data_IF_581751667859
#
_entry.id   IF_581751667859
#
_cell.length_a   1.000
_cell.length_b   1.000
_cell.length_c   1.000
_cell.angle_alpha   90.00
_cell.angle_beta   90.00
_cell.angle_gamma   90.00
#
_symmetry.space_group_name_H-M   'P 1'
#
loop_
_entity.id
_entity.type
_entity.pdbx_description
1 polymer ?
#
# COMPACT_ATOMS: atom_id res chain seq x y z
N UNK A 1 -22.55 13.78 -9.15
CA UNK A 1 -20.84 14.28 -8.87
C UNK A 1 -20.82 15.82 -8.72
N UNK A 2 -21.43 16.23 -10.46
CA UNK A 2 -20.58 17.80 -11.15
C UNK A 2 -21.17 18.34 -10.48
N UNK A 3 -22.64 18.50 -10.04
CA UNK A 3 -23.34 19.71 -9.26
C UNK A 3 -22.73 19.83 -7.85
N UNK A 4 -22.91 18.43 -6.96
CA UNK A 4 -22.32 18.66 -5.89
C UNK A 4 -20.65 19.22 -5.32
N UNK A 5 -19.84 18.74 -6.84
CA UNK A 5 -18.74 19.62 -7.12
C UNK A 5 -18.39 21.09 -6.99
N UNK A 6 -19.44 21.73 -7.72
CA UNK A 6 -19.40 23.36 -8.24
C UNK A 6 -19.65 23.74 -6.51
N UNK A 7 -21.24 23.27 -6.34
CA UNK A 7 -21.55 23.60 -4.64
C UNK A 7 -19.97 23.22 -3.53
N UNK A 8 -19.07 22.49 -3.43
CA UNK A 8 -17.89 22.53 -2.81
C UNK A 8 -17.17 23.62 -3.28
N UNK A 9 -16.83 24.05 -4.52
CA UNK A 9 -15.55 24.66 -5.56
C UNK A 9 -16.31 26.01 -5.10
N UNK A 10 -17.72 26.71 -5.04
CA UNK A 10 -18.60 27.87 -4.42
C UNK A 10 -18.29 27.62 -3.17
N UNK A 11 -18.43 27.02 -2.35
CA UNK A 11 -18.17 26.94 -1.03
C UNK A 11 -16.76 27.73 -0.75
N UNK A 12 -15.61 27.07 -1.11
CA UNK A 12 -14.74 27.73 -1.06
C UNK A 12 -14.03 28.33 -1.87
N UNK A 13 -14.22 28.67 -2.94
CA UNK A 13 -13.71 30.25 -3.44
C UNK A 13 -14.61 31.56 -2.70
N UNK A 14 -15.61 31.11 -2.20
CA UNK A 14 -16.69 32.81 -1.29
C UNK A 14 -16.52 32.47 0.07
N UNK A 15 -16.20 31.47 0.64
CA UNK A 15 -16.33 30.98 2.16
C UNK A 15 -15.12 30.47 2.89
N UNK A 16 -14.36 29.94 2.27
CA UNK A 16 -12.97 29.25 2.51
C UNK A 16 -11.79 29.96 1.67
N UNK A 17 -10.71 28.80 2.05
CA UNK A 17 -9.37 29.57 1.30
C UNK A 17 -9.29 27.98 -0.18
N UNK A 18 -9.66 28.72 -1.43
CA UNK A 18 -9.46 28.17 -2.38
C UNK A 18 -8.67 26.80 -2.62
N UNK A 19 -6.89 27.34 -2.31
CA UNK A 19 -6.46 26.27 -2.11
C UNK A 19 -6.11 25.09 -1.21
N UNK A 20 -6.84 25.03 -0.46
CA UNK A 20 -7.43 24.12 0.55
C UNK A 20 -8.66 23.32 -0.24
N UNK A 21 -9.27 23.45 -1.47
CA UNK A 21 -10.07 22.37 -2.39
C UNK A 21 -9.29 21.25 -2.38
N UNK A 22 -10.34 20.20 -1.86
CA UNK A 22 -10.08 18.78 -2.38
C UNK A 22 -8.37 18.37 -1.55
N UNK A 23 -8.36 19.01 -0.46
CA UNK A 23 -7.44 18.72 0.28
C UNK A 23 -7.62 17.58 1.11
N UNK A 24 -8.63 17.38 1.84
CA UNK A 24 -8.94 16.33 2.48
C UNK A 24 -10.55 15.98 2.47
N UNK A 25 -10.69 14.92 2.81
CA UNK A 25 -11.83 14.24 2.54
C UNK A 25 -12.75 14.24 3.77
N UNK A 26 -13.58 15.29 3.88
CA UNK A 26 -14.62 15.75 4.51
C UNK A 26 -16.39 16.03 4.12
N UNK A 27 -16.10 15.73 2.77
CA UNK A 27 -17.51 15.56 2.19
C UNK A 27 -17.44 14.27 1.43
N UNK A 28 -19.32 13.92 0.86
CA UNK A 28 -19.69 12.65 0.25
C UNK A 28 -18.56 13.17 -1.17
N UNK A 29 -18.92 14.29 -1.87
CA UNK A 29 -18.20 14.18 -3.27
C UNK A 29 -17.01 14.08 -3.72
N UNK A 30 -16.08 14.28 -2.29
CA UNK A 30 -14.61 14.40 -2.58
C UNK A 30 -14.14 12.77 -2.47
N UNK A 31 -15.04 11.46 -1.95
CA UNK A 31 -14.98 10.06 -1.65
C UNK A 31 -15.91 9.67 -2.98
N UNK A 32 -16.77 10.43 -3.95
CA UNK A 32 -16.87 9.84 -5.09
C UNK A 32 -16.23 10.75 -6.38
N UNK A 33 -15.39 11.44 -6.26
CA UNK A 33 -14.60 11.48 -7.45
C UNK A 33 -13.69 10.78 -7.15
N UNK A 34 -13.05 10.26 -5.50
CA UNK A 34 -11.82 9.40 -5.81
C UNK A 34 -12.63 8.11 -6.47
N UNK A 35 -13.68 7.57 -6.01
CA UNK A 35 -13.95 6.43 -6.69
C UNK A 35 -14.60 6.22 -8.47
N UNK A 36 -14.73 7.45 -8.49
CA UNK A 36 -15.43 7.84 -10.02
C UNK A 36 -14.07 7.92 -10.72
N UNK A 37 -12.65 8.63 -10.57
CA UNK A 37 -11.34 8.37 -11.06
C UNK A 37 -11.35 6.73 -11.31
N UNK A 38 -11.22 6.27 -9.76
CA UNK A 38 -10.62 4.76 -10.03
C UNK A 38 -11.47 3.67 -11.10
N UNK A 39 -13.09 4.04 -10.70
CA UNK A 39 -14.04 3.58 -11.93
C UNK A 39 -13.06 3.41 -13.73
N UNK A 40 -13.12 5.53 -13.93
CA UNK A 40 -12.53 5.69 -15.33
C UNK A 40 -11.00 5.72 -15.38
N UNK A 41 -10.32 5.08 -14.44
CA UNK A 41 -8.95 4.89 -14.92
C UNK A 41 -8.47 3.28 -14.79
N UNK A 42 -8.90 2.49 -14.36
CA UNK A 42 -8.70 1.30 -13.97
C UNK A 42 -8.50 0.55 -15.27
N UNK A 43 -8.86 1.24 -16.42
CA UNK A 43 -8.93 0.49 -17.67
C UNK A 43 -7.32 0.68 -17.91
N UNK A 44 -6.73 2.32 -17.86
CA UNK A 44 -5.67 2.11 -18.13
C UNK A 44 -4.53 2.05 -17.40
N UNK A 45 -4.75 1.49 -16.07
CA UNK A 45 -3.75 1.08 -14.69
C UNK A 45 -3.72 -0.62 -15.48
N UNK A 46 -5.00 -0.75 -16.01
CA UNK A 46 -4.23 -1.96 -16.45
C UNK A 46 -3.62 -2.23 -18.09
N UNK A 47 -3.89 -1.57 -19.18
CA UNK A 47 -3.34 -1.39 -19.71
C UNK A 47 -1.88 -0.73 -19.94
N UNK A 48 -1.22 -0.20 -19.53
CA UNK A 48 -0.38 1.08 -19.05
C UNK A 48 0.41 1.14 -18.23
N UNK A 49 -0.20 1.15 -16.91
CA UNK A 49 0.37 2.11 -15.77
C UNK A 49 0.54 1.00 -14.85
N UNK A 50 0.06 -0.53 -14.80
CA UNK A 50 0.42 -1.49 -14.13
C UNK A 50 1.19 -2.45 -14.19
N UNK A 51 2.06 -2.23 -15.34
CA UNK A 51 3.04 -3.30 -15.75
C UNK A 51 4.55 -2.21 -14.98
N UNK A 52 4.44 -1.20 -15.18
CA UNK A 52 5.27 -0.52 -14.84
C UNK A 52 4.92 -0.45 -12.91
N UNK A 53 4.18 -0.24 -12.54
CA UNK A 53 4.13 -0.17 -11.25
C UNK A 53 4.47 -1.74 -10.35
N UNK A 54 3.88 -2.98 -11.04
CA UNK A 54 4.22 -4.06 -10.65
C UNK A 54 5.75 -4.12 -11.15
N UNK A 55 6.78 -4.21 -11.93
CA UNK A 55 7.77 -3.70 -11.96
C UNK A 55 8.82 -3.32 -10.84
N UNK A 56 8.05 -1.59 -10.37
CA UNK A 56 8.55 -1.15 -9.50
C UNK A 56 8.59 -1.71 -8.07
N UNK A 57 7.16 -2.46 -7.83
CA UNK A 57 7.25 -3.14 -6.38
C UNK A 57 8.19 -4.52 -6.27
N UNK A 58 8.19 -5.31 -8.14
CA UNK A 58 9.26 -6.94 -7.64
C UNK A 58 10.57 -6.29 -7.60
N UNK A 59 11.12 -5.22 -8.31
CA UNK A 59 12.25 -4.43 -8.26
C UNK A 59 12.59 -4.02 -6.67
N UNK A 60 12.11 -3.87 -6.04
CA UNK A 60 11.90 -3.29 -4.44
C UNK A 60 11.63 -4.36 -3.35
N UNK A 61 10.91 -5.56 -3.79
CA UNK A 61 10.88 -6.69 -2.57
C UNK A 61 12.21 -7.64 -2.98
N UNK A 62 12.88 -7.88 -4.19
CA UNK A 62 14.22 -8.07 -4.83
C UNK A 62 15.05 -7.77 -4.25
N UNK A 63 15.24 -6.46 -4.41
CA UNK A 63 16.47 -5.54 -3.28
C UNK A 63 16.37 -5.30 -1.86
N UNK A 64 14.94 -5.82 -1.20
CA UNK A 64 14.97 -5.79 0.36
C UNK A 64 15.69 -7.21 0.61
N UNK A 65 15.25 -8.55 -0.53
CA UNK A 65 15.38 -9.34 -0.15
C UNK A 65 16.84 -10.09 -0.63
N UNK A 66 17.26 -9.35 -1.00
CA UNK A 66 19.25 -9.62 -1.42
C UNK A 66 19.99 -9.50 -0.14
N UNK A 67 19.17 -8.84 1.29
CA UNK A 67 20.21 -8.77 2.27
C UNK A 67 19.18 -9.14 3.38
N UNK A 68 19.70 -9.08 5.02
CA UNK A 68 19.11 -9.38 5.92
C UNK A 68 18.24 -8.38 6.50
N UNK A 69 16.82 -8.99 6.50
CA UNK A 69 15.46 -8.54 7.02
C UNK A 69 15.76 -9.04 8.38
N UNK A 70 15.36 -8.08 9.08
CA UNK A 70 14.53 -8.87 11.09
C UNK A 70 13.15 -9.11 10.59
N UNK A 71 13.19 -9.93 11.65
CA UNK A 71 11.82 -10.63 11.36
C UNK A 71 10.56 -10.17 12.26
N UNK A 72 11.24 -9.10 13.46
CA UNK A 72 10.65 -9.08 14.49
C UNK A 72 10.52 -7.34 14.32
N UNK A 73 11.34 -6.26 14.33
CA UNK A 73 12.08 -5.31 14.12
C UNK A 73 11.37 -5.08 13.04
N UNK A 74 11.42 -5.69 12.06
CA UNK A 74 11.04 -5.31 10.19
C UNK A 74 12.24 -4.35 9.54
N UNK A 75 13.11 -4.59 10.05
CA UNK A 75 14.47 -3.30 9.67
C UNK A 75 14.87 -4.57 8.56
N UNK A 76 15.59 -3.64 7.31
CA UNK A 76 16.20 -4.24 6.62
C UNK A 76 17.74 -3.41 6.00
N UNK A 77 18.79 -4.50 5.58
CA UNK A 77 19.95 -3.96 5.11
C UNK A 77 19.80 -2.87 4.16
N UNK A 78 18.90 -3.25 3.39
CA UNK A 78 18.59 -2.50 1.67
C UNK A 78 17.28 -1.92 1.99
N UNK A 79 16.82 -1.01 2.31
CA UNK A 79 15.16 -0.29 2.27
C UNK A 79 15.81 1.18 1.27
N UNK A 80 14.45 1.86 0.86
CA UNK A 80 14.68 3.10 0.76
C UNK A 80 14.09 3.76 2.36
N UNK A 81 13.94 3.31 3.46
CA UNK A 81 13.58 3.79 4.29
C UNK A 81 14.45 4.14 5.53
N UNK A 82 15.01 5.18 5.44
CA UNK A 82 16.05 5.44 6.81
C UNK A 82 15.83 4.59 8.50
N UNK A 83 14.46 5.11 9.02
CA UNK A 83 14.32 4.40 10.16
C UNK A 83 14.06 2.98 9.99
N UNK A 84 14.23 2.56 9.39
CA UNK A 84 13.84 0.78 8.65
C UNK A 84 15.38 0.59 8.44
N UNK A 85 16.33 1.07 8.51
CA UNK A 85 17.58 0.71 7.96
C UNK A 85 18.61 -0.29 9.68
N UNK A 86 18.63 -1.52 9.01
CA UNK A 86 19.68 -2.63 9.92
C UNK A 86 21.01 -2.24 10.01
N UNK A 87 21.05 -2.43 11.38
CA UNK A 87 22.66 -2.29 11.60
C UNK A 87 23.50 -2.85 10.99
N UNK A 88 24.95 -2.69 10.88
CA UNK A 88 25.87 -3.07 10.41
C UNK A 88 26.80 -4.52 11.08
N UNK A 89 26.10 -5.00 12.40
CA UNK A 89 26.93 -5.84 13.06
C UNK A 89 26.29 -7.58 12.43
N UNK A 90 25.64 -7.37 11.75
CA UNK A 90 24.59 -8.58 10.88
C UNK A 90 25.31 -9.02 9.59
N UNK A 91 25.99 -10.09 10.04
CA UNK A 91 26.91 -11.29 9.10
C UNK A 91 26.23 -12.34 8.38
N UNK A 92 26.41 -12.10 6.85
CA UNK A 92 25.65 -12.81 6.62
C UNK A 92 26.45 -13.52 4.90
N UNK A 93 25.65 -14.90 4.85
CA UNK A 93 26.22 -15.49 3.53
C UNK A 93 24.80 -15.80 2.29
N UNK A 94 24.74 -15.65 1.21
CA UNK A 94 24.20 -16.13 0.21
C UNK A 94 24.25 -17.48 0.25
N UNK A 95 23.23 -18.02 0.01
CA UNK A 95 22.87 -19.91 0.02
C UNK A 95 21.99 -19.94 -1.23
N UNK A 96 22.10 -21.15 -1.92
CA UNK A 96 21.28 -21.80 -2.99
C UNK A 96 21.14 -23.02 -2.56
N UNK A 97 19.48 -22.90 -2.08
CA UNK A 97 19.01 -24.23 -1.93
C UNK A 97 18.65 -25.00 -3.05
N UNK A 98 18.56 -26.74 -2.61
CA UNK A 98 17.91 -27.25 -3.70
C UNK A 98 16.64 -27.64 -3.30
N UNK A 99 15.59 -26.90 -3.99
CA UNK A 99 14.51 -27.55 -3.45
C UNK A 99 13.78 -28.77 -4.33
N UNK A 100 12.95 -29.60 -3.78
CA UNK A 100 12.00 -30.20 -4.00
C UNK A 100 10.74 -30.09 -3.56
N UNK A 101 9.72 -30.43 -4.05
CA UNK A 101 8.07 -30.18 -3.77
C UNK A 101 7.59 -31.61 -3.77
N UNK A 102 7.02 -31.80 -2.54
CA UNK A 102 6.41 -33.28 -2.05
C UNK A 102 5.11 -33.67 -3.01
N UNK A 103 5.25 -34.26 -3.92
CA UNK A 103 3.80 -34.62 -4.86
C UNK A 103 4.34 -33.89 -6.36
N UNK A 104 5.00 -33.10 -6.78
CA UNK A 104 5.07 -32.35 -7.78
C UNK A 104 6.11 -32.70 -8.63
N UNK A 105 6.40 -34.00 -8.67
CA UNK A 105 7.64 -34.84 -9.31
C UNK A 105 8.84 -34.43 -8.78
N UNK A 106 10.18 -35.03 -9.43
CA UNK A 106 11.77 -35.07 -9.21
C UNK A 106 11.81 -33.01 -9.46
N UNK A 107 11.18 -32.42 -9.97
CA UNK A 107 12.24 -31.38 -10.23
C UNK A 107 12.68 -30.56 -9.10
N UNK A 108 13.97 -30.70 -9.46
CA UNK A 108 14.88 -29.49 -8.37
C UNK A 108 14.67 -28.05 -8.42
N UNK A 109 14.19 -27.42 -7.44
CA UNK A 109 13.89 -25.61 -8.06
C UNK A 109 15.08 -25.08 -7.27
N UNK A 110 16.10 -24.53 -7.45
CA UNK A 110 17.32 -23.23 -6.88
C UNK A 110 16.63 -22.27 -6.50
N UNK A 111 17.17 -21.97 -4.91
CA UNK A 111 16.10 -20.87 -4.75
C UNK A 111 17.31 -20.36 -3.39
N UNK A 112 17.46 -18.86 -3.89
CA UNK A 112 18.68 -18.04 -3.35
C UNK A 112 18.02 -17.35 -1.65
N UNK A 113 18.54 -17.55 -0.53
CA UNK A 113 18.57 -17.20 0.55
C UNK A 113 19.48 -16.55 1.31
N UNK A 114 19.39 -16.32 2.33
CA UNK A 114 20.57 -15.71 3.23
C UNK A 114 20.45 -16.96 4.52
N UNK A 115 21.56 -17.40 5.00
CA UNK A 115 21.93 -18.43 6.00
C UNK A 115 21.21 -17.28 7.57
N UNK A 116 20.96 -15.89 7.34
CA UNK A 116 20.42 -15.55 8.32
C UNK A 116 18.89 -15.06 8.13
N UNK A 117 18.10 -15.78 7.28
CA UNK A 117 16.38 -16.01 7.01
C UNK A 117 16.07 -16.66 8.10
N UNK A 118 14.95 -16.05 8.69
CA UNK A 118 14.38 -17.30 9.73
C UNK A 118 13.83 -18.02 8.22
N UNK A 119 13.04 -19.46 9.46
CA UNK A 119 13.07 -20.24 8.63
C UNK A 119 11.19 -20.32 8.11
N UNK A 120 10.22 -19.33 8.82
CA UNK A 120 9.74 -18.89 7.62
C UNK A 120 9.76 -17.67 6.76
N UNK A 121 11.01 -16.89 7.20
CA UNK A 121 11.36 -16.60 5.66
C UNK A 121 11.95 -17.14 4.30
N UNK A 122 12.59 -18.03 4.93
CA UNK A 122 13.12 -19.01 3.87
C UNK A 122 11.44 -20.15 3.15
N UNK A 123 10.69 -20.48 3.76
CA UNK A 123 9.54 -21.19 3.12
C UNK A 123 8.79 -19.87 2.05
N UNK A 124 8.58 -18.56 2.54
CA UNK A 124 8.13 -17.68 2.02
C UNK A 124 9.10 -17.65 0.50
N UNK A 125 10.36 -17.04 0.61
CA UNK A 125 11.26 -16.90 -0.58
C UNK A 125 11.47 -18.68 -1.62
N UNK A 126 10.74 -19.57 -0.81
CA UNK A 126 11.04 -20.86 -1.59
C UNK A 126 10.08 -20.98 -2.08
N UNK A 127 8.22 -20.39 -1.60
CA UNK A 127 7.02 -20.44 -1.92
C UNK A 127 7.20 -19.19 -3.13
N UNK A 128 7.60 -18.64 -2.95
CA UNK A 128 7.74 -17.38 -4.41
C UNK A 128 8.35 -17.34 -5.60
N UNK A 129 9.36 -18.31 -5.24
CA UNK A 129 10.61 -19.12 -6.75
C UNK A 129 9.31 -20.28 -7.52
N UNK A 130 8.95 -21.23 -6.41
CA UNK A 130 8.29 -22.32 -7.02
C UNK A 130 7.05 -22.22 -7.43
N UNK A 131 6.24 -20.85 -7.01
CA UNK A 131 4.93 -20.83 -7.73
C UNK A 131 5.39 -19.41 -8.31
N UNK A 132 6.49 -19.00 -8.83
CA UNK A 132 6.29 -17.48 -9.15
C UNK A 132 5.39 -17.37 -10.25
N UNK A 133 4.91 -18.03 -11.43
CA UNK A 133 3.61 -18.27 -12.08
C UNK A 133 2.12 -18.12 -11.70
N UNK A 134 1.71 -18.18 -10.24
CA UNK A 134 0.83 -18.28 -9.88
C UNK A 134 0.41 -16.98 -9.05
N UNK A 135 -0.74 -16.40 -9.17
CA UNK A 135 -0.81 -15.28 -8.16
C UNK A 135 -1.03 -15.42 -6.50
N UNK A 136 -0.76 -14.28 -6.00
CA UNK A 136 -0.23 -14.77 -4.30
C UNK A 136 -1.59 -15.75 -3.28
N UNK A 137 -2.67 -15.17 -3.96
CA UNK A 137 -3.75 -15.80 -3.23
C UNK A 137 -4.29 -17.19 -3.59
N UNK A 138 -3.02 -17.86 -4.64
CA UNK A 138 -3.41 -19.06 -5.05
C UNK A 138 -1.99 -20.27 -4.30
N UNK A 139 -0.81 -19.18 -3.57
CA UNK A 139 -0.01 -19.99 -2.96
C UNK A 139 -0.66 -20.30 -1.87
N UNK A 140 0.47 -21.72 -1.35
CA UNK A 140 0.38 -22.13 -0.28
C UNK A 140 0.97 -20.88 0.98
N UNK A 141 0.42 -20.63 2.35
CA UNK A 141 0.74 -19.90 3.15
C UNK A 141 2.31 -20.30 3.72
N UNK A 142 2.91 -19.63 4.22
CA UNK A 142 4.11 -20.56 5.10
C UNK A 142 4.04 -21.22 6.16
N UNK A 143 3.19 -20.92 7.01
CA UNK A 143 2.40 -21.59 7.54
C UNK A 143 2.07 -23.35 7.29
N UNK A 144 1.27 -23.36 6.07
CA UNK A 144 0.58 -24.39 5.53
C UNK A 144 1.65 -25.11 4.90
N UNK A 145 3.07 -25.40 5.12
CA UNK A 145 3.53 -25.97 4.90
C UNK A 145 5.25 -26.40 6.02
N UNK A 146 5.49 -27.18 5.96
CA UNK A 146 6.74 -28.01 6.14
C UNK A 146 7.92 -27.94 5.12
N UNK A 147 8.82 -27.28 6.17
CA UNK A 147 10.14 -28.04 5.09
C UNK A 147 10.83 -28.80 6.13
N UNK A 148 11.52 -29.72 5.24
CA UNK A 148 12.33 -30.47 5.56
C UNK A 148 14.19 -30.62 4.85
N UNK A 149 14.81 -30.46 6.07
CA UNK A 149 16.07 -30.88 5.33
C UNK A 149 16.63 -32.15 5.50
N UNK A 150 17.66 -32.78 4.65
CA UNK A 150 17.76 -34.08 4.15
C UNK A 150 19.32 -34.03 4.27
N UNK A 151 20.15 -33.81 4.92
CA UNK A 151 21.72 -33.71 4.91
C UNK A 151 22.22 -35.26 4.32
N UNK A 152 21.24 -36.09 4.56
CA UNK A 152 21.71 -37.68 4.70
C UNK A 152 20.36 -38.53 4.90
N UNK A 153 20.49 -40.05 4.87
CA UNK A 153 19.15 -40.61 5.11
C UNK A 153 17.97 -40.85 6.06
N UNK A 154 18.20 -39.71 7.34
CA UNK A 154 17.55 -38.79 7.92
C UNK A 154 17.04 -37.40 7.60
N UNK A 155 15.87 -37.29 7.40
CA UNK A 155 15.44 -35.83 7.23
C UNK A 155 15.45 -34.94 9.17
N UNK A 156 15.46 -33.89 8.75
CA UNK A 156 15.09 -32.78 9.94
C UNK A 156 13.89 -31.58 9.74
N UNK A 157 12.59 -31.71 9.79
CA UNK A 157 11.88 -30.72 10.00
C UNK A 157 12.59 -29.43 10.79
N UNK A 158 12.43 -28.36 9.81
CA UNK A 158 13.22 -26.73 10.62
C UNK A 158 11.52 -26.35 10.65
N UNK A 159 11.97 -25.78 11.68
CA UNK A 159 10.88 -24.70 12.42
C UNK A 159 11.35 -22.82 13.05
N UNK A 160 10.82 -21.95 12.88
CA UNK A 160 11.32 -21.09 14.17
C UNK A 160 11.71 -21.11 15.22
N UNK A 161 11.32 -22.07 15.64
CA UNK A 161 10.96 -22.41 17.40
C UNK A 161 10.96 -23.34 17.63
N UNK A 162 12.32 -24.58 17.70
CA UNK A 162 12.16 -25.73 18.41
C UNK A 162 12.95 -26.17 19.72
N UNK A 163 13.11 -27.09 19.93
CA UNK A 163 14.02 -27.62 21.30
C UNK A 163 15.76 -27.74 21.21
N UNK A 164 15.53 -27.28 19.85
CA UNK A 164 16.69 -26.63 19.59
C UNK A 164 17.10 -24.85 20.04
N UNK A 165 16.18 -24.23 19.76
CA UNK A 165 16.06 -22.89 19.80
C UNK A 165 16.78 -21.79 20.78
N UNK A 166 17.97 -21.47 20.75
CA UNK A 166 18.77 -20.71 21.40
C UNK A 166 17.53 -19.57 22.79
N UNK A 167 17.98 -20.33 23.41
CA UNK A 167 17.89 -19.11 24.55
C UNK A 167 18.72 -18.24 25.41
N UNK A 168 18.99 -16.80 25.49
CA UNK A 168 19.29 -15.87 25.91
C UNK A 168 18.87 -14.91 27.11
N UNK A 169 19.02 -15.59 28.41
CA UNK A 169 18.05 -15.08 29.23
C UNK A 169 16.48 -14.82 29.20
N UNK A 170 15.48 -14.08 29.55
CA UNK A 170 14.16 -14.28 28.62
C UNK A 170 14.07 -14.09 27.53
N UNK A 171 14.85 -14.12 26.41
CA UNK A 171 14.92 -13.76 25.02
C UNK A 171 14.80 -15.01 24.46
N UNK A 172 13.98 -15.42 23.40
CA UNK A 172 13.86 -16.77 22.56
C UNK A 172 14.69 -16.01 20.96
N UNK A 173 15.80 -16.89 20.71
CA UNK A 173 16.11 -16.16 19.27
C UNK A 173 15.54 -17.06 18.10
N UNK A 174 14.67 -16.73 17.26
CA UNK A 174 14.66 -17.07 16.17
C UNK A 174 15.01 -17.97 15.33
N UNK A 175 14.83 -19.04 15.27
CA UNK A 175 15.73 -20.32 14.35
C UNK A 175 15.97 -19.88 12.74
N UNK A 176 17.31 -19.66 12.46
CA UNK A 176 17.90 -19.25 11.13
C UNK A 176 18.32 -20.58 10.29
N UNK A 177 18.57 -20.34 8.82
CA UNK A 177 19.54 -21.65 8.19
C UNK A 177 21.08 -21.96 9.11
N UNK A 178 21.74 -20.84 9.28
CA UNK A 178 22.83 -20.83 10.19
C UNK A 178 22.35 -21.60 11.30
N UNK A 179 21.46 -21.52 11.47
CA UNK A 179 21.10 -22.21 13.61
C UNK A 179 20.87 -23.71 13.09
N UNK A 180 20.91 -23.87 12.18
CA UNK A 180 20.69 -25.29 11.67
C UNK A 180 22.05 -25.93 10.65
N UNK A 181 22.77 -25.32 10.28
CA UNK A 181 24.38 -25.18 9.69
C UNK A 181 23.78 -25.78 8.75
N UNK A 182 22.92 -25.19 8.33
CA UNK A 182 22.54 -25.38 6.63
C UNK A 182 23.65 -24.76 5.51
N UNK A 183 24.30 -25.83 4.67
CA UNK A 183 25.27 -25.41 3.96
C UNK A 183 24.49 -25.11 2.61
N UNK A 184 26.16 -24.68 1.67
CA UNK A 184 24.83 -23.79 0.53
C UNK A 184 24.64 -25.62 -0.60
N UNK A 185 23.97 -25.13 -1.56
CA UNK A 185 23.68 -26.49 -2.23
C UNK A 185 22.63 -27.41 -1.19
N UNK A 186 22.47 -27.23 -0.16
CA UNK A 186 21.45 -28.15 0.59
C UNK A 186 20.30 -28.68 0.08
N UNK A 187 19.89 -29.76 0.15
CA UNK A 187 18.51 -30.08 -0.94
C UNK A 187 17.25 -30.29 0.63
N UNK A 188 16.51 -29.25 0.03
CA UNK A 188 15.35 -29.33 1.08
C UNK A 188 13.77 -29.65 0.00
N UNK A 189 12.90 -30.39 1.21
CA UNK A 189 12.00 -30.89 1.07
C UNK A 189 10.76 -29.91 1.31
N UNK A 190 10.00 -29.07 0.70
CA UNK A 190 8.37 -28.60 0.78
C UNK A 190 7.65 -29.50 0.42
N UNK A 191 6.82 -29.45 1.84
CA UNK A 191 5.65 -30.31 1.78
C UNK A 191 4.09 -29.48 2.31
N UNK A 192 3.07 -29.52 1.91
CA UNK A 192 1.83 -29.23 2.25
C UNK A 192 1.47 -29.99 3.82
N UNK A 193 1.31 -29.39 4.82
CA UNK A 193 0.66 -29.58 6.16
C UNK A 193 -0.72 -30.40 5.83
N UNK A 194 -0.63 -31.40 5.76
CA UNK A 194 -1.95 -32.15 5.64
C UNK A 194 -2.66 -32.02 6.91
N UNK A 195 -3.46 -31.11 7.57
CA UNK A 195 -4.43 -30.94 8.62
C UNK A 195 -4.68 -32.51 8.89
N UNK A 196 -4.92 -33.69 9.56
CA UNK A 196 -4.76 -34.00 10.49
C UNK A 196 -4.71 -35.31 10.91
N UNK A 197 -3.13 -35.57 11.77
CA UNK A 197 -2.63 -36.72 12.28
C UNK A 197 -1.62 -35.98 12.78
N UNK A 198 -1.94 -36.13 14.40
CA UNK A 198 -0.96 -36.55 15.30
C UNK A 198 0.36 -35.87 15.40
N UNK A 199 0.57 -34.15 15.41
CA UNK A 199 2.21 -33.43 15.77
C UNK A 199 1.37 -32.54 17.00
N UNK A 200 0.52 -32.80 17.48
CA UNK A 200 0.22 -31.82 18.87
C UNK A 200 0.03 -32.77 20.05
N UNK A 201 0.55 -34.24 19.75
CA UNK A 201 -0.38 -34.85 20.62
C UNK A 201 0.40 -35.29 21.96
N UNK A 202 1.30 -34.03 22.65
CA UNK A 202 1.73 -34.58 24.01
C UNK A 202 2.26 -32.69 24.33
N UNK A 203 1.41 -31.98 24.08
CA UNK A 203 0.85 -30.87 24.62
C UNK A 203 -0.69 -29.97 24.95
N UNK A 204 -1.50 -30.93 25.09
CA UNK A 204 -2.58 -30.92 25.57
C UNK A 204 -3.12 -31.70 26.97
N UNK A 205 -2.42 -31.02 28.22
CA UNK A 205 -2.99 -31.25 29.13
C UNK A 205 -1.73 -30.14 29.82
N UNK A 206 -2.00 -28.79 29.85
CA UNK A 206 -2.09 -27.86 30.98
C UNK A 206 -2.12 -26.41 30.59
N UNK A 207 -2.15 -25.89 29.23
CA UNK A 207 -2.20 -24.52 29.16
C UNK A 207 -3.58 -23.97 28.74
N UNK A 208 -4.84 -23.99 29.32
CA UNK A 208 -5.88 -23.27 29.26
C UNK A 208 -5.84 -22.39 30.26
N UNK A 209 -5.47 -21.71 31.00
CA UNK A 209 -5.12 -21.11 32.00
C UNK A 209 -4.16 -19.93 31.83
N UNK A 210 -2.91 -20.13 31.31
CA UNK A 210 -1.71 -19.05 31.11
C UNK A 210 -1.79 -18.03 30.58
N UNK A 211 -2.97 -17.52 29.19
CA UNK A 211 -2.72 -16.41 28.52
C UNK A 211 -2.40 -15.08 28.70
N UNK A 212 -2.34 -15.01 29.90
CA UNK A 212 -2.04 -13.58 29.95
C UNK A 212 -0.68 -12.86 30.73
N UNK A 213 0.28 -13.55 30.97
CA UNK A 213 1.43 -13.48 31.58
C UNK A 213 2.63 -14.54 30.98
N UNK A 214 3.23 -14.91 29.87
CA UNK A 214 4.24 -15.34 29.02
C UNK A 214 4.53 -14.72 27.79
N UNK A 215 5.37 -13.72 28.13
CA UNK A 215 5.77 -13.11 26.88
C UNK A 215 6.47 -13.59 26.07
N UNK A 216 6.04 -13.00 24.76
CA UNK A 216 6.46 -13.49 23.58
C UNK A 216 7.96 -12.95 23.00
N UNK A 217 8.71 -12.63 23.83
CA UNK A 217 10.38 -12.48 23.96
C UNK A 217 10.78 -13.38 23.26
N UNK A 218 10.61 -12.85 21.84
CA UNK A 218 11.55 -13.43 21.02
C UNK A 218 12.20 -12.27 20.16
N UNK A 219 13.04 -13.06 19.01
CA UNK A 219 13.80 -11.79 18.39
C UNK A 219 14.58 -12.91 17.35
N UNK A 220 14.58 -11.91 15.75
CA UNK A 220 15.67 -12.46 14.72
C UNK A 220 17.11 -12.05 15.10
N UNK A 221 17.44 -10.97 14.37
CA UNK A 221 19.26 -10.50 14.44
C UNK A 221 19.53 -9.38 15.09
N UNK A 222 18.61 -8.56 15.77
CA UNK A 222 18.65 -7.66 16.42
C UNK A 222 17.44 -7.22 18.04
N UNK A 223 17.78 -7.72 19.15
CA UNK A 223 17.48 -7.49 20.16
C UNK A 223 16.64 -6.15 20.62
N UNK A 224 15.26 -5.92 20.89
CA UNK A 224 15.00 -4.58 21.07
C UNK A 224 15.63 -4.22 22.49
N UNK A 225 16.04 -2.91 22.00
CA UNK A 225 16.79 -2.01 23.13
C UNK A 225 16.16 -1.85 24.70
N UNK A 226 14.99 -1.97 25.08
CA UNK A 226 14.14 -1.52 25.59
C UNK A 226 14.25 -1.95 27.02
N UNK A 227 15.62 -3.03 27.18
CA UNK A 227 15.03 -3.66 28.69
C UNK A 227 16.85 -3.81 28.78
N UNK A 228 17.70 -2.97 28.29
CA UNK A 228 18.48 -3.42 28.43
C UNK A 228 19.35 -2.35 29.65
N UNK A 229 18.25 -1.33 29.41
CA UNK A 229 19.13 -0.50 30.68
C UNK A 229 18.51 -0.01 31.80
N UNK A 230 17.19 -1.31 32.08
CA UNK A 230 16.76 -0.99 33.82
C UNK A 230 17.77 -1.21 34.78
N UNK A 231 18.32 -1.95 34.66
CA UNK A 231 19.27 -2.74 35.44
C UNK A 231 20.73 -2.23 35.94
N UNK A 232 21.16 -0.85 34.92
CA UNK A 232 22.24 -0.43 35.30
C UNK A 232 22.50 1.60 35.32
N UNK A 233 21.38 1.76 34.98
CA UNK A 233 21.19 3.44 35.30
C UNK A 233 20.54 3.82 36.60
N UNK A 234 20.79 3.44 37.82
CA UNK A 234 20.79 4.40 39.30
C UNK A 234 21.78 5.32 39.08
N UNK A 235 21.54 6.70 37.93
CA UNK A 235 21.99 7.80 37.95
C UNK A 235 21.53 8.97 36.94
N UNK A 236 20.71 9.25 36.85
CA UNK A 236 20.60 10.66 36.36
C UNK A 236 20.11 10.58 35.31
N UNK A 237 18.62 11.80 34.97
CA UNK A 237 18.15 12.60 33.69
C UNK A 237 17.38 11.45 32.51
N UNK A 238 16.35 11.39 32.81
CA UNK A 238 15.04 10.67 31.71
C UNK A 238 14.82 12.59 31.58
N UNK A 239 15.03 12.94 30.23
CA UNK A 239 14.52 13.55 28.73
C UNK A 239 15.38 14.01 27.78
N UNK A 240 15.10 13.44 26.39
CA UNK A 240 15.37 14.27 25.66
C UNK A 240 16.65 13.30 25.07
N UNK A 241 16.36 11.94 24.52
CA UNK A 241 17.14 11.17 23.39
C UNK A 241 16.16 10.69 22.13
N UNK A 242 14.92 11.49 21.70
CA UNK A 242 14.14 10.64 20.80
C UNK A 242 14.26 11.84 19.47
N UNK A 243 15.57 12.40 19.68
CA UNK A 243 15.70 13.72 18.54
C UNK A 243 16.61 13.04 17.67
N UNK A 244 16.52 12.40 16.65
CA UNK A 244 17.21 12.29 15.00
C UNK A 244 18.87 11.78 15.68
N UNK A 245 19.05 10.54 15.46
CA UNK A 245 20.39 9.87 15.80
C UNK A 245 20.79 10.05 14.36
N UNK A 246 21.68 11.19 14.00
CA UNK A 246 21.69 11.74 12.51
C UNK A 246 22.76 10.03 11.87
N UNK A 247 22.01 10.12 10.79
CA UNK A 247 21.72 8.83 9.69
C UNK A 247 23.48 8.87 9.64
N UNK A 248 24.02 7.57 10.05
CA UNK A 248 25.27 7.61 10.30
C UNK A 248 25.92 7.27 8.12
N UNK A 249 27.13 7.82 8.02
CA UNK A 249 27.46 7.98 6.65
C UNK A 249 27.32 6.60 5.56
N UNK A 250 27.46 6.04 6.65
CA UNK A 250 27.44 4.39 5.84
C UNK A 250 25.96 3.60 6.00
N UNK A 251 25.27 4.03 6.47
CA UNK A 251 23.65 4.10 6.37
C UNK A 251 22.81 4.85 5.21
N UNK A 252 23.44 6.07 4.85
CA UNK A 252 23.26 6.98 3.92
C UNK A 252 23.84 6.54 2.58
N UNK A 253 25.14 6.10 2.50
CA UNK A 253 25.44 5.51 1.37
C UNK A 253 24.40 3.99 0.93
N UNK A 254 24.25 3.20 1.69
CA UNK A 254 22.85 2.38 1.49
C UNK A 254 21.53 2.52 1.34
N UNK A 255 21.32 3.88 1.30
CA UNK A 255 19.90 4.24 0.81
C UNK A 255 20.31 5.16 -0.20
N UNK A 256 20.99 5.46 -0.98
CA UNK A 256 21.67 5.99 -2.24
C UNK A 256 22.34 4.55 -3.40
N UNK A 257 22.38 3.90 -2.59
CA UNK A 257 22.66 2.30 -3.44
C UNK A 257 21.46 1.71 -4.23
N UNK A 258 20.43 1.44 -2.82
CA UNK A 258 19.22 1.37 -2.92
C UNK A 258 18.52 1.98 -4.14
N UNK A 259 18.29 3.13 -3.95
CA UNK A 259 17.88 4.48 -4.67
C UNK A 259 18.02 4.12 -6.15
N UNK A 260 19.95 4.11 -6.36
CA UNK A 260 20.45 4.44 -7.69
C UNK A 260 20.00 2.48 -8.38
N UNK A 261 19.53 1.55 -7.53
CA UNK A 261 19.32 0.32 -8.42
C UNK A 261 17.67 0.37 -8.91
N UNK A 262 16.92 1.23 -7.82
CA UNK A 262 15.64 1.44 -8.23
C UNK A 262 15.02 2.45 -8.93
N UNK A 263 16.10 3.31 -9.55
CA UNK A 263 16.01 4.40 -9.99
C UNK A 263 15.08 4.51 -11.38
N UNK A 264 15.33 3.93 -12.50
CA UNK A 264 14.90 3.36 -13.84
C UNK A 264 13.30 3.11 -13.03
N UNK A 265 13.11 2.04 -12.77
CA UNK A 265 11.66 1.66 -12.09
C UNK A 265 11.00 2.71 -11.54
N UNK A 266 11.35 3.80 -10.84
CA UNK A 266 10.61 5.17 -10.55
C UNK A 266 10.67 5.62 -11.53
N UNK A 267 11.44 6.29 -12.24
CA UNK A 267 11.38 6.59 -13.27
C UNK A 267 10.46 6.11 -14.52
N UNK A 268 10.40 5.46 -14.75
CA UNK A 268 9.21 4.39 -15.71
C UNK A 268 7.50 4.35 -15.19
N UNK A 269 7.62 4.68 -14.13
CA UNK A 269 6.10 4.45 -13.13
C UNK A 269 5.84 5.94 -13.51
N UNK A 270 6.65 7.14 -12.72
CA UNK A 270 6.00 8.26 -12.69
C UNK A 270 6.10 8.38 -14.66
N UNK A 271 6.52 8.51 -15.48
CA UNK A 271 6.65 8.80 -16.73
C UNK A 271 5.05 7.88 -17.24
N UNK A 272 4.90 6.74 -16.97
CA UNK A 272 3.35 6.29 -17.46
C UNK A 272 2.55 6.85 -17.00
N UNK A 273 2.45 8.01 -15.82
CA UNK A 273 1.49 8.39 -15.23
C UNK A 273 1.10 9.89 -15.13
N UNK A 274 2.68 10.54 -15.76
CA UNK A 274 2.42 11.83 -16.31
C UNK A 274 2.88 11.88 -17.48
N UNK A 275 2.67 11.34 -18.07
CA UNK A 275 3.11 11.89 -19.62
C UNK A 275 1.92 11.37 -20.71
N UNK A 276 1.74 12.80 -21.75
CA UNK A 276 0.96 12.97 -22.20
C UNK A 276 1.12 11.99 -23.56
N UNK A 277 2.40 11.75 -23.94
CA UNK A 277 2.83 10.89 -25.12
C UNK A 277 2.11 9.09 -24.94
N UNK A 278 2.03 9.18 -23.85
CA UNK A 278 0.61 7.98 -23.47
C UNK A 278 -0.56 8.26 -24.02
N UNK A 279 -1.38 7.43 -24.20
CA UNK A 279 -2.73 7.39 -24.24
C UNK A 279 -3.31 8.48 -23.01
N UNK A 280 -3.41 9.61 -22.76
CA UNK A 280 -4.47 10.14 -21.70
C UNK A 280 -5.79 9.59 -21.61
N UNK A 281 -6.07 9.10 -20.14
CA UNK A 281 -7.58 8.75 -20.33
C UNK A 281 -8.64 9.88 -20.61
N UNK A 282 -9.91 10.03 -21.19
CA UNK A 282 -10.63 10.82 -21.29
C UNK A 282 -11.39 11.41 -20.15
N UNK A 283 -11.35 10.72 -19.48
CA UNK A 283 -12.01 11.44 -17.63
C UNK A 283 -10.81 12.30 -17.13
N UNK A 284 -8.99 11.69 -17.57
CA UNK A 284 -8.91 13.60 -16.93
C UNK A 284 -8.66 14.68 -17.54
N UNK A 285 -8.93 14.31 -19.09
CA UNK A 285 -9.19 15.59 -20.10
C UNK A 285 -10.44 16.25 -19.33
N UNK A 286 -11.60 15.67 -19.93
CA UNK A 286 -12.76 16.17 -19.32
C UNK A 286 -12.49 16.66 -17.92
N UNK A 287 -12.11 16.24 -16.69
CA UNK A 287 -12.37 16.53 -15.69
C UNK A 287 -11.38 17.99 -15.70
N UNK A 288 -10.01 17.65 -16.27
CA UNK A 288 -9.47 19.03 -15.67
C UNK A 288 -10.00 20.12 -16.67
N UNK A 289 -10.57 20.25 -17.89
CA UNK A 289 -11.15 20.53 -18.46
C UNK A 289 -12.25 21.69 -17.98
N UNK A 290 -13.02 20.75 -17.11
CA UNK A 290 -14.30 21.31 -15.93
C UNK A 290 -13.46 22.47 -14.96
N UNK A 291 -12.14 22.01 -14.32
CA UNK A 291 -11.67 22.45 -13.63
C UNK A 291 -10.85 24.03 -13.95
N UNK A 292 -10.71 23.51 -14.72
CA UNK A 292 -10.17 24.49 -15.94
C UNK A 292 -10.74 26.11 -15.79
N UNK A 293 -12.33 25.49 -16.81
CA UNK A 293 -13.85 26.31 -17.01
C UNK A 293 -13.46 27.14 -15.76
N UNK A 294 -14.19 26.31 -14.30
CA UNK A 294 -14.29 26.54 -13.40
C UNK A 294 -12.94 27.85 -12.79
N UNK A 295 -11.69 27.60 -12.55
CA UNK A 295 -10.98 28.85 -12.54
C UNK A 295 -11.02 29.98 -13.27
N UNK A 296 -11.39 29.70 -14.58
CA UNK A 296 -12.03 31.23 -15.24
C UNK A 296 -12.78 32.10 -15.11
N UNK A 297 -14.03 31.23 -14.32
CA UNK A 297 -15.31 31.66 -13.64
C UNK A 297 -14.78 32.73 -12.50
N UNK A 298 -13.81 32.47 -11.89
CA UNK A 298 -13.82 32.98 -10.26
C UNK A 298 -12.50 34.04 -10.61
N UNK A 299 -12.25 35.45 -10.36
CA UNK A 299 -11.26 36.00 -10.15
C UNK A 299 -9.63 35.50 -9.09
N UNK A 300 -10.23 35.21 -7.93
CA UNK A 300 -9.56 34.57 -7.14
C UNK A 300 -8.77 33.16 -7.57
N UNK A 301 -8.75 32.83 -8.44
CA UNK A 301 -7.84 31.22 -8.97
C UNK A 301 -7.10 31.44 -9.75
N UNK A 302 -6.21 31.31 -8.84
CA UNK A 302 -4.94 31.81 -9.73
C UNK A 302 -3.95 30.44 -10.06
N UNK A 303 -2.97 30.56 -11.23
CA UNK A 303 -2.47 29.55 -11.65
C UNK A 303 -2.03 28.25 -10.68
N UNK A 304 -1.22 28.53 -9.66
CA UNK A 304 -1.38 28.01 -8.22
C UNK A 304 -2.61 27.21 -7.88
N UNK A 305 -3.38 27.96 -7.12
CA UNK A 305 -4.66 27.37 -7.55
C UNK A 305 -5.21 26.31 -7.96
N UNK A 306 -5.25 26.62 -9.15
CA UNK A 306 -5.61 25.59 -10.26
C UNK A 306 -5.03 24.73 -9.99
N UNK A 307 -3.09 24.49 -10.22
CA UNK A 307 -2.73 23.38 -10.49
C UNK A 307 -2.82 22.32 -8.79
N UNK A 308 -3.02 23.05 -7.83
CA UNK A 308 -3.35 22.86 -6.81
C UNK A 308 -4.50 21.75 -6.40
N UNK A 309 -5.70 22.26 -7.57
CA UNK A 309 -6.47 21.61 -7.49
C UNK A 309 -6.92 20.35 -8.59
N UNK A 310 -5.48 20.28 -9.56
CA UNK A 310 -5.64 19.40 -10.27
C UNK A 310 -4.58 18.82 -9.75
N UNK A 311 -3.67 18.86 -8.83
CA UNK A 311 -3.04 17.78 -8.08
C UNK A 311 -3.77 17.35 -6.59
N UNK A 312 -4.39 17.48 -5.77
CA UNK A 312 -5.13 17.38 -5.21
C UNK A 312 -6.26 16.55 -5.81
N UNK A 313 -6.75 16.88 -7.28
CA UNK A 313 -7.98 15.88 -7.33
C UNK A 313 -7.54 14.18 -7.94
N UNK A 314 -6.32 14.33 -8.33
CA UNK A 314 -6.15 13.26 -9.15
C UNK A 314 -4.70 12.61 -8.85
N UNK A 315 -3.37 13.46 -8.56
CA UNK A 315 -2.05 12.84 -8.29
C UNK A 315 -2.08 12.62 -6.75
N UNK A 316 -2.88 13.10 -6.19
CA UNK A 316 -2.71 13.33 -4.41
C UNK A 316 -3.88 12.05 -4.17
N UNK A 317 -5.05 11.83 -4.50
CA UNK A 317 -5.49 10.93 -4.38
C UNK A 317 -5.92 9.72 -5.11
N UNK A 318 -5.33 9.51 -6.69
CA UNK A 318 -5.29 8.28 -7.21
C UNK A 318 -4.06 7.90 -7.19
N UNK A 319 -3.31 8.53 -7.45
CA UNK A 319 -2.04 7.82 -7.83
C UNK A 319 -1.22 7.77 -6.68
N UNK A 320 -1.09 8.66 -6.19
CA UNK A 320 -0.42 8.16 -5.04
C UNK A 320 -0.92 6.93 -4.12
N UNK A 321 -2.00 6.72 -4.06
CA UNK A 321 -3.18 5.44 -2.74
C UNK A 321 -2.73 4.23 -3.55
N UNK A 322 -2.76 4.37 -5.46
CA UNK A 322 -2.80 2.95 -5.97
C UNK A 322 -1.05 2.36 -5.58
N UNK A 323 0.22 3.66 -6.09
CA UNK A 323 1.81 3.68 -5.62
C UNK A 323 1.59 3.21 -4.34
N UNK A 324 1.23 3.19 -3.21
CA UNK A 324 1.48 2.97 -1.99
C UNK A 324 0.60 1.58 -1.31
N UNK A 325 -0.40 1.65 -2.28
CA UNK A 325 -1.16 -0.18 -2.29
C UNK A 325 -1.20 -0.43 -3.23
N UNK A 326 -0.07 -1.32 -3.93
CA UNK A 326 0.30 -1.83 -5.19
C UNK A 326 -0.92 -3.03 -4.90
N UNK A 327 -1.27 -3.78 -3.50
CA UNK A 327 -2.43 -4.55 -3.77
C UNK A 327 -4.01 -4.47 -3.81
N UNK A 328 -4.23 -3.01 -4.03
CA UNK A 328 -5.28 -2.65 -4.76
C UNK A 328 -5.79 -3.49 -6.17
N UNK A 329 -4.43 -3.09 -6.98
CA UNK A 329 -4.49 -3.79 -8.18
C UNK A 329 -4.00 -4.95 -8.66
N UNK A 330 -3.13 -5.27 -8.18
CA UNK A 330 -2.40 -6.82 -7.75
C UNK A 330 -2.30 -7.96 -6.98
N UNK A 331 -2.43 -8.92 -7.37
CA UNK A 331 -2.17 -9.88 -6.06
C UNK A 331 -1.18 -10.53 -6.23
N UNK A 332 -1.01 -9.11 -4.90
CA UNK A 332 0.98 -9.66 -3.81
C UNK A 332 0.66 -8.82 -2.29
N UNK A 333 1.64 -9.61 -2.57
CA UNK A 333 1.69 -9.55 -0.60
C UNK A 333 3.04 -8.81 -0.55
N UNK A 334 3.02 -7.12 0.02
CA UNK A 334 3.27 -6.07 0.05
C UNK A 334 4.03 -6.34 1.57
N UNK A 335 5.39 -6.64 1.99
CA UNK A 335 5.68 -6.41 3.48
C UNK A 335 6.22 -4.97 3.91
N UNK A 336 6.22 -5.13 4.99
CA UNK A 336 6.20 -3.99 6.35
C UNK A 336 7.45 -2.78 5.39
N UNK A 337 8.52 -3.56 5.04
CA UNK A 337 9.99 -2.95 4.40
C UNK A 337 9.65 -2.18 3.00
N UNK A 338 9.19 -3.13 2.76
CA UNK A 338 8.56 -2.96 0.98
C UNK A 338 7.59 -1.71 1.19
N UNK A 339 6.64 -1.74 2.20
CA UNK A 339 5.36 -0.74 2.05
C UNK A 339 6.33 0.25 2.43
N UNK A 340 6.88 0.59 3.43
CA UNK A 340 7.72 1.68 3.91
C UNK A 340 8.82 2.08 2.82
N UNK A 341 9.59 1.19 2.12
CA UNK A 341 9.95 1.94 0.82
C UNK A 341 8.80 2.74 -0.63
N UNK A 342 7.88 1.99 -0.31
CA UNK A 342 6.59 2.44 -1.14
C UNK A 342 6.20 3.78 -0.80
N UNK A 343 6.06 4.00 0.11
CA UNK A 343 5.72 5.48 0.96
C UNK A 343 6.91 6.62 0.43
N UNK A 344 8.32 6.17 0.73
CA UNK A 344 9.04 7.45 0.54
C UNK A 344 9.02 7.44 -1.17
N UNK A 345 9.13 6.45 -2.29
CA UNK A 345 8.56 6.97 -3.09
C UNK A 345 7.61 7.62 -3.72
N UNK A 346 6.69 7.62 -3.14
CA UNK A 346 5.07 7.67 -2.90
C UNK A 346 5.17 9.23 -2.37
N UNK A 347 6.26 9.70 -1.28
CA UNK A 347 6.27 10.90 -0.83
C UNK A 347 6.85 11.85 -1.69
N UNK A 348 8.15 11.16 -2.49
CA UNK A 348 8.98 11.95 -3.74
C UNK A 348 7.99 12.43 -4.77
N UNK A 349 6.80 11.52 -5.55
CA UNK A 349 5.83 11.80 -6.00
C UNK A 349 5.21 13.19 -5.89
N UNK A 350 4.58 12.99 -4.69
CA UNK A 350 3.49 14.56 -4.22
C UNK A 350 4.87 15.54 -4.07
N UNK A 351 5.82 15.42 -3.49
CA UNK A 351 6.79 16.60 -3.61
C UNK A 351 7.11 17.10 -4.91
N UNK A 352 7.00 16.48 -6.31
CA UNK A 352 7.04 16.55 -7.54
C UNK A 352 5.57 17.32 -8.13
N UNK A 353 4.30 17.12 -7.53
CA UNK A 353 3.36 17.72 -7.45
C UNK A 353 3.30 19.16 -6.62
N UNK A 354 4.34 19.68 -5.80
CA UNK A 354 4.46 20.73 -5.45
C UNK A 354 5.14 22.28 -5.83
N UNK A 355 4.36 23.26 -5.96
CA UNK A 355 4.74 24.06 -6.55
C UNK A 355 6.05 24.34 -5.74
N UNK A 356 5.88 24.47 -4.62
CA UNK A 356 6.93 25.03 -3.31
C UNK A 356 8.42 24.47 -3.73
N UNK A 357 9.51 25.14 -4.04
CA UNK A 357 10.93 24.81 -3.62
C UNK A 357 11.48 25.05 -2.43
N UNK A 358 11.94 23.67 -1.96
CA UNK A 358 12.52 23.23 -0.36
C UNK A 358 13.76 23.59 -0.57
N UNK A 359 14.16 24.55 0.15
CA UNK A 359 15.33 25.00 0.55
C UNK A 359 15.74 23.27 1.41
N UNK A 360 17.05 22.46 1.22
CA UNK A 360 17.40 21.45 1.23
C UNK A 360 18.25 21.39 2.67
N UNK A 361 18.55 21.22 3.60
CA UNK A 361 19.51 21.17 4.95
C UNK A 361 19.74 20.11 5.45
N UNK A 362 20.79 20.20 6.23
CA UNK A 362 20.89 18.65 7.09
C UNK A 362 19.91 18.20 7.81
N UNK A 363 18.95 19.15 8.12
CA UNK A 363 17.52 18.64 8.74
C UNK A 363 16.42 18.34 8.12
N UNK A 364 16.42 18.27 7.11
CA UNK A 364 15.28 18.06 5.83
C UNK A 364 15.46 16.67 5.98
N UNK A 365 13.95 15.91 6.17
CA UNK A 365 13.63 14.55 5.84
C UNK A 365 14.48 13.98 4.77
N UNK A 366 14.80 12.41 5.28
CA UNK A 366 15.50 11.74 4.66
C UNK A 366 15.35 11.23 3.15
N UNK A 367 13.93 11.21 2.69
CA UNK A 367 13.42 11.30 1.59
C UNK A 367 13.77 12.20 0.71
N UNK A 368 13.58 13.42 0.99
CA UNK A 368 13.55 14.99 0.59
C UNK A 368 15.27 14.65 -0.10
N UNK A 369 16.21 14.42 0.66
CA UNK A 369 17.91 14.01 0.51
C UNK A 369 18.22 13.42 -0.80
N UNK A 370 17.21 12.14 -0.37
CA UNK A 370 17.53 10.89 -1.31
C UNK A 370 17.20 11.31 -2.92
N UNK A 371 15.97 12.21 -2.78
CA UNK A 371 15.65 12.50 -4.62
C UNK A 371 15.72 13.94 -5.02
N UNK A 372 16.44 14.58 -3.83
CA UNK A 372 16.74 16.34 -3.91
C UNK A 372 17.15 16.43 -6.00
N UNK A 373 18.13 15.53 -6.40
CA UNK A 373 18.50 15.80 -7.55
C UNK A 373 17.56 15.63 -8.79
N UNK A 374 16.79 14.74 -8.54
CA UNK A 374 15.50 14.45 -9.56
C UNK A 374 14.08 14.81 -9.53
N UNK A 375 13.90 15.57 -8.17
CA UNK A 375 12.86 16.42 -7.40
C UNK A 375 12.44 17.63 -9.09
N UNK A 376 13.56 18.04 -9.43
CA UNK A 376 13.63 19.30 -10.38
C UNK A 376 12.73 18.34 -12.10
N UNK A 377 13.54 17.67 -12.25
CA UNK A 377 12.81 16.76 -13.69
C UNK A 377 11.67 16.31 -13.23
N UNK A 378 11.29 15.55 -11.87
CA UNK A 378 9.78 15.30 -11.86
C UNK A 378 8.48 16.40 -11.67
N UNK A 379 9.20 17.57 -11.44
CA UNK A 379 8.46 18.71 -11.29
C UNK A 379 7.98 19.33 -12.89
N UNK A 380 9.06 19.19 -13.26
CA UNK A 380 9.07 19.76 -14.73
C UNK A 380 7.93 18.71 -15.36
N UNK A 381 8.51 17.71 -15.04
CA UNK A 381 7.12 16.54 -16.06
C UNK A 381 5.99 17.05 -15.54
N UNK A 382 6.04 16.57 -14.53
CA UNK A 382 4.58 17.26 -13.30
C UNK A 382 3.21 18.47 -14.36
N UNK A 383 4.56 19.75 -14.67
CA UNK A 383 4.07 20.82 -15.45
C UNK A 383 3.80 20.85 -17.05
N UNK A 384 4.52 19.62 -17.81
CA UNK A 384 4.58 19.35 -19.18
C UNK A 384 3.26 18.61 -19.24
N UNK A 385 2.96 17.46 -18.23
CA UNK A 385 1.72 16.72 -18.39
C UNK A 385 0.45 17.90 -18.41
N UNK A 386 0.48 18.77 -17.49
CA UNK A 386 -0.74 19.43 -17.09
C UNK A 386 -0.93 20.22 -17.99
N UNK A 387 0.12 20.57 -19.16
CA UNK A 387 0.18 21.52 -20.00
C UNK A 387 -0.14 20.80 -21.37
N UNK A 388 0.21 19.61 -21.75
CA UNK A 388 0.25 19.08 -22.43
C UNK A 388 -1.65 18.20 -22.34
N UNK A 389 -2.33 18.06 -21.45
CA UNK A 389 -3.10 18.05 -21.36
C UNK A 389 -4.33 19.32 -21.61
N UNK A 390 -4.39 20.72 -21.25
CA UNK A 390 -5.20 21.37 -22.02
C UNK A 390 -4.86 22.16 -23.20
N UNK A 391 -3.89 21.60 -23.93
CA UNK A 391 -3.71 21.34 -24.92
C UNK A 391 -4.11 20.57 -26.07
N UNK A 392 -4.52 19.32 -25.35
CA UNK A 392 -5.66 18.18 -26.04
C UNK A 392 -7.05 18.96 -26.38
N UNK A 393 -7.34 17.80 -27.88
CA UNK A 393 -8.48 18.60 -28.06
C UNK A 393 -9.66 17.95 -26.66
N UNK A 394 -10.54 18.97 -26.71
CA UNK A 394 -11.61 18.97 -25.85
C UNK A 394 -12.83 17.47 -25.28
N UNK A 395 -12.58 16.74 -24.81
CA UNK A 395 -13.62 15.64 -24.63
C UNK A 395 -15.10 16.00 -24.23
N UNK A 396 -16.15 16.06 -25.47
CA UNK A 396 -17.58 16.36 -25.88
C UNK A 396 -18.23 15.55 -24.02
N UNK A 397 -19.60 16.19 -23.86
CA UNK A 397 -20.27 15.59 -22.90
C UNK A 397 -21.29 14.01 -23.61
N UNK A 398 -20.73 14.19 -24.96
CA UNK A 398 -21.23 13.20 -25.95
C UNK A 398 -20.45 12.15 -25.73
N UNK A 399 -18.96 12.26 -25.96
CA UNK A 399 -18.08 11.35 -25.47
C UNK A 399 -17.53 10.74 -24.71
N UNK A 400 -17.89 11.98 -23.43
CA UNK A 400 -17.74 11.43 -22.10
C UNK A 400 -18.57 10.63 -21.44
N UNK A 401 -20.51 10.65 -22.39
CA UNK A 401 -21.15 9.83 -21.70
C UNK A 401 -20.91 8.43 -22.13
N UNK A 402 -20.51 8.42 -23.52
CA UNK A 402 -20.44 7.31 -24.48
C UNK A 402 -19.63 6.18 -23.96
N UNK A 403 -18.42 6.52 -23.48
CA UNK A 403 -17.45 6.33 -22.86
C UNK A 403 -17.96 5.23 -21.31
N UNK A 404 -19.07 6.67 -20.36
CA UNK A 404 -19.02 6.22 -19.45
C UNK A 404 -20.35 4.94 -19.15
N UNK A 405 -20.83 5.48 -20.48
CA UNK A 405 -22.13 4.26 -20.72
C UNK A 405 -21.74 2.32 -21.26
N UNK A 406 -20.18 2.75 -21.96
CA UNK A 406 -19.86 1.29 -22.27
C UNK A 406 -18.90 1.10 -20.97
N UNK A 407 -18.27 1.69 -20.15
CA UNK A 407 -17.86 1.02 -18.50
C UNK A 407 -19.32 0.40 -17.85
N UNK A 408 -20.26 1.30 -17.78
CA UNK A 408 -21.11 0.71 -17.21
C UNK A 408 -21.83 -0.99 -17.77
N UNK A 409 -21.74 -1.14 -19.09
CA UNK A 409 -21.91 -1.93 -19.34
C UNK A 409 -21.34 -2.74 -18.83
N UNK A 410 -19.94 -3.16 -18.98
CA UNK A 410 -19.13 -3.82 -19.12
C UNK A 410 -19.22 -4.31 -17.53
N UNK A 411 -19.51 -3.36 -16.76
CA UNK A 411 -19.82 -3.87 -15.03
C UNK A 411 -20.82 -4.40 -14.83
N UNK A 412 -22.59 -4.02 -14.98
CA UNK A 412 -23.85 -4.15 -14.33
C UNK A 412 -23.60 -5.07 -14.15
N UNK A 413 -23.44 -6.46 -14.35
CA UNK A 413 -23.56 -7.91 -13.63
C UNK A 413 -22.96 -8.28 -12.42
N UNK A 414 -21.57 -7.18 -12.38
CA UNK A 414 -20.45 -7.48 -11.13
C UNK A 414 -21.01 -7.25 -10.06
N UNK A 415 -22.09 -6.34 -10.27
CA UNK A 415 -21.73 -5.17 -8.80
C UNK A 415 -23.33 -6.04 -8.29
N UNK A 416 -23.71 -6.41 -6.36
CA UNK A 416 -25.22 -6.46 -5.95
C UNK A 416 -25.06 -5.20 -5.50
N UNK A 417 -26.57 -4.29 -6.52
CA UNK A 417 -26.83 -3.04 -6.40
C UNK A 417 -28.31 -3.18 -5.19
N UNK A 418 -28.30 -4.69 -5.47
CA UNK A 418 -29.40 -4.35 -3.96
C UNK A 418 -29.25 -4.36 -2.39
N UNK A 419 -28.11 -5.07 -2.27
CA UNK A 419 -27.43 -5.05 -1.13
C UNK A 419 -26.92 -3.26 -0.97
N UNK A 420 -25.94 -2.99 -1.87
CA UNK A 420 -25.91 -1.54 -2.49
C UNK A 420 -27.03 -0.67 -1.69
N UNK A 421 -27.97 -0.88 -2.28
CA UNK A 421 -29.70 0.07 -1.84
C UNK A 421 -29.75 0.06 -0.61
N UNK A 422 -30.06 -1.08 0.23
CA UNK A 422 -30.51 -1.58 1.38
C UNK A 422 -29.21 -0.82 2.53
N UNK A 423 -28.11 -0.71 1.90
CA UNK A 423 -27.45 -0.29 2.89
C UNK A 423 -26.96 1.30 3.00
N UNK A 424 -27.60 1.79 1.65
CA UNK A 424 -27.44 3.26 1.71
C UNK A 424 -29.31 3.51 2.25
N UNK A 425 -30.09 2.87 2.32
CA UNK A 425 -31.27 2.99 3.10
C UNK A 425 -30.77 3.26 4.56
N UNK A 426 -30.08 2.20 5.09
CA UNK A 426 -29.71 2.38 6.52
C UNK A 426 -29.65 3.87 6.71
N UNK A 427 -28.69 4.43 6.11
CA UNK A 427 -28.66 5.83 6.22
C UNK A 427 -29.75 7.07 6.23
N UNK A 428 -30.48 6.87 5.12
CA UNK A 428 -31.89 7.16 5.07
C UNK A 428 -33.00 7.17 5.76
N UNK A 429 -33.19 5.95 6.67
CA UNK A 429 -34.23 5.75 7.61
C UNK A 429 -33.12 6.57 8.92
N UNK A 430 -31.95 6.13 9.22
CA UNK A 430 -31.37 6.95 10.31
C UNK A 430 -31.82 8.36 10.51
N UNK A 431 -31.53 9.27 9.11
CA UNK A 431 -31.54 10.62 9.10
C UNK A 431 -33.22 11.02 8.12
N UNK A 432 -33.65 10.04 8.26
CA UNK A 432 -35.16 10.81 7.82
C UNK A 432 -35.72 11.83 8.19
N UNK A 433 -36.10 12.15 8.99
CA UNK A 433 -36.56 13.47 9.28
C UNK A 433 -36.12 14.72 8.55
N UNK A 434 -34.98 14.73 8.91
CA UNK A 434 -34.33 15.59 8.25
C UNK A 434 -34.20 15.63 6.64
N UNK A 435 -33.87 14.26 6.22
CA UNK A 435 -34.10 14.19 4.54
C UNK A 435 -35.42 14.30 4.35
N UNK A 436 -36.89 14.27 4.88
CA UNK A 436 -38.00 15.01 4.43
C UNK A 436 -38.32 16.12 4.99
N UNK A 437 -37.64 17.16 6.04
CA UNK A 437 -37.78 18.78 5.88
C UNK A 437 -36.74 19.01 4.71
N UNK A 438 -35.80 18.67 4.38
CA UNK A 438 -35.13 18.94 3.26
C UNK A 438 -36.14 18.59 1.76
N UNK A 439 -36.25 17.92 1.69
CA UNK A 439 -37.22 17.31 0.57
C UNK A 439 -38.63 18.66 0.13
N UNK A 440 -39.28 18.64 1.52
CA UNK A 440 -40.42 19.75 1.90
C UNK A 440 -40.05 21.34 1.48
N UNK A 441 -38.19 21.29 1.86
CA UNK A 441 -37.85 22.91 1.54
C UNK A 441 -37.58 23.08 0.03
N UNK A 442 -37.54 22.46 -0.67
CA UNK A 442 -37.23 22.41 -1.70
C UNK A 442 -37.97 21.88 -3.24
N UNK A 443 -38.49 23.15 -3.56
CA UNK A 443 -39.39 23.51 -4.46
C UNK A 443 -39.53 22.51 -5.91
N UNK A 444 -38.07 21.77 -6.08
CA UNK A 444 -37.90 20.86 -7.62
C UNK A 444 -38.22 19.54 -6.59
N UNK A 445 -38.21 19.60 -5.66
CA UNK A 445 -38.56 17.90 -5.14
C UNK A 445 -40.25 17.82 -4.45
N UNK A 446 -40.78 18.92 -4.03
CA UNK A 446 -42.15 18.91 -4.00
C UNK A 446 -42.91 18.60 -5.53
N UNK A 447 -42.79 19.61 -6.43
CA UNK A 447 -43.09 19.46 -7.91
C UNK A 447 -43.15 18.09 -8.11
N UNK A 448 -42.18 16.89 -7.70
CA UNK A 448 -42.16 15.81 -7.70
C UNK A 448 -42.57 14.75 -6.94
N UNK A 449 -43.37 15.05 -5.94
CA UNK A 449 -43.99 14.55 -4.95
C UNK A 449 -42.70 13.60 -4.25
N UNK A 450 -41.47 13.82 -4.30
CA UNK A 450 -39.97 13.01 -3.67
C UNK A 450 -40.75 12.70 -2.16
N UNK A 451 -40.83 13.44 -1.59
CA UNK A 451 -41.21 13.24 0.16
C UNK A 451 -42.30 12.06 0.26
N UNK A 452 -43.15 12.36 -0.59
CA UNK A 452 -44.38 10.96 -0.70
C UNK A 452 -43.76 9.77 -1.04
N UNK A 453 -43.00 9.67 -2.33
CA UNK A 453 -42.30 8.59 -2.66
C UNK A 453 -41.12 7.84 -1.63
N UNK A 454 -40.28 9.11 -0.95
CA UNK A 454 -39.41 8.13 0.16
C UNK A 454 -40.08 7.59 1.30
N UNK A 455 -41.21 8.09 1.64
CA UNK A 455 -42.32 7.72 2.81
C UNK A 455 -43.00 6.14 2.15
N UNK A 456 -43.18 6.33 0.91
CA UNK A 456 -43.66 4.78 0.46
C UNK A 456 -42.53 3.60 0.82
N UNK A 457 -41.73 4.13 -0.01
CA UNK A 457 -39.96 2.74 0.30
C UNK A 457 -39.91 2.58 1.57
N UNK A 458 -39.99 3.59 2.60
CA UNK A 458 -39.58 3.50 4.22
C UNK A 458 -41.17 2.57 4.89
N UNK A 459 -42.48 2.56 4.07
CA UNK A 459 -43.43 1.92 4.42
C UNK A 459 -42.97 0.87 3.82
N UNK A 460 -42.75 0.36 2.83
CA UNK A 460 -42.56 -1.05 2.02
C UNK A 460 -41.24 -1.97 2.68
N UNK A 461 -39.97 -1.33 2.94
CA UNK A 461 -39.10 -1.67 4.04
C UNK A 461 -39.19 -1.85 5.23
N UNK A 462 -39.89 -1.35 6.04
CA UNK A 462 -40.34 -1.32 7.33
C UNK A 462 -41.45 -2.38 8.24
N UNK A 463 -41.96 -3.10 6.95
CA UNK A 463 -43.31 -3.60 6.95
C UNK A 463 -44.24 -3.20 8.16
N UNK A 464 -44.45 -1.46 8.25
CA UNK A 464 -45.14 -0.74 8.76
C UNK A 464 -46.23 -0.36 8.03
N UNK A 465 -47.86 -0.97 7.76
CA UNK A 465 -48.81 -0.40 7.50
C UNK A 465 -48.51 1.45 7.76
N UNK A 466 -48.32 2.29 6.95
CA UNK A 466 -49.08 3.35 6.63
C UNK A 466 -50.60 3.18 7.08
N UNK A 467 -51.12 3.55 7.96
CA UNK A 467 -52.51 4.60 7.94
C UNK A 467 -52.30 5.44 7.38
N UNK A 468 -51.94 5.35 5.77
CA UNK A 468 -52.44 6.44 5.07
C UNK A 468 -53.77 7.22 5.35
#
# INVERSE_FOLDING_TARGET
MRTLLLELMDEHVQNKNPKLMLRRSETVVERMLCNWMSICLYQFLRDTAGEPLYKLYKALKHQVEKGPVDARLKKAKYTLNDTGLLGDDVEYAALTLQVLVHGEGPDVTPVKVLNCDTITQVKEKIIDQVYRNLPYSQRPKAEGVALEWRPGSTGQILSDMDLTSQTEGRWKRLNTLAHYNVRDNATLVLSRVLHTQSFHQHQDSHDEKNALLEDDNTFHLVRPTDEIDEVKSKRGSMKDKAMTKAITEIYLTRLLSVKGTLQQFVDNFFRSVLCTSSAVPPAVKYFFDFLDEQAERHDNVDEETLHIWKTNSLPMRFWVNILRNPQFILDVHVTEVVDASLHVIGQTFMDACSKTEHKLSRESPSNKLLYAKEISTYKKMVDDYYRGIRQMVPVSDQDMNTHLAEVSRQHTDKLNTQVALHQLYQYASKYFDLIIQSLDEDPAAQNRQLTLRLQQVAAALENKVTDL
#
